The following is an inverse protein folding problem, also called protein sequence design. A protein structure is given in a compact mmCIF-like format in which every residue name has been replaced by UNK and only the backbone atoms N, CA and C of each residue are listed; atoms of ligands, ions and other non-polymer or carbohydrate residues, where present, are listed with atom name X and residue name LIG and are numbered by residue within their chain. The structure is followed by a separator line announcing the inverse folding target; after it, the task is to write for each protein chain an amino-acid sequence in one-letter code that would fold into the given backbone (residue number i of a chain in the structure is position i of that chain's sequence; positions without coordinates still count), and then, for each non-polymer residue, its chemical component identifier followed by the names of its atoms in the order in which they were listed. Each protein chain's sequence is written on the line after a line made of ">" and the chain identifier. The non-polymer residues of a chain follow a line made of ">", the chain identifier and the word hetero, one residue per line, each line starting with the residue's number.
data_IF_388674616477
#
_entry.id   IF_388674616477
#
_cell.length_a   1.000
_cell.length_b   1.000
_cell.length_c   1.000
_cell.angle_alpha   90.00
_cell.angle_beta   90.00
_cell.angle_gamma   90.00
#
_symmetry.space_group_name_H-M   'P 1'
#
loop_
_entity.id
_entity.type
_entity.pdbx_description
1 polymer ?
#
# COMPACT_ATOMS: atom_id res chain seq x y z
N UNK A 1 -7.88 -17.66 -3.68
CA UNK A 1 -7.10 -16.34 -3.31
C UNK A 1 -7.08 -15.90 -4.52
N UNK A 2 -8.13 -14.92 -5.36
CA UNK A 2 -7.50 -13.47 -5.92
C UNK A 2 -6.25 -13.28 -6.07
N UNK A 3 -5.65 -12.97 -7.37
CA UNK A 3 -4.08 -12.19 -7.30
C UNK A 3 -4.34 -10.35 -7.25
N UNK A 4 -4.59 -10.41 -6.02
CA UNK A 4 -4.70 -8.73 -5.40
C UNK A 4 -3.88 -7.98 -6.07
N UNK A 5 -2.35 -8.73 -6.22
CA UNK A 5 -1.66 -7.75 -7.12
C UNK A 5 -2.42 -7.19 -8.75
N UNK A 6 -3.30 -8.33 -9.58
CA UNK A 6 -3.90 -7.66 -10.43
C UNK A 6 -5.07 -7.22 -10.53
N UNK A 7 -6.25 -6.83 -9.09
CA UNK A 7 -6.65 -5.88 -8.62
C UNK A 7 -5.84 -4.70 -8.41
N UNK A 8 -4.86 -4.64 -8.27
CA UNK A 8 -4.31 -3.49 -8.06
C UNK A 8 -3.41 -2.12 -9.39
N UNK A 9 -3.53 -3.83 -10.01
CA UNK A 9 -3.17 -3.25 -11.60
C UNK A 9 -4.43 -2.74 -12.23
N UNK A 10 -5.89 -3.19 -12.15
CA UNK A 10 -6.66 -2.67 -12.52
C UNK A 10 -7.44 -1.07 -12.15
N UNK A 11 -6.32 -0.56 -10.95
CA UNK A 11 -6.53 0.88 -10.17
C UNK A 11 -5.71 1.38 -10.89
N UNK A 12 -4.85 1.09 -12.05
CA UNK A 12 -3.17 1.93 -12.71
C UNK A 12 -3.59 3.20 -13.36
N UNK A 13 -3.54 4.31 -12.86
CA UNK A 13 -3.83 5.97 -13.07
C UNK A 13 -4.99 6.04 -12.11
N UNK A 14 -5.17 6.03 -11.12
CA UNK A 14 -6.35 6.43 -10.33
C UNK A 14 -5.78 6.92 -8.71
N UNK A 15 -5.89 8.10 -8.33
CA UNK A 15 -5.77 8.45 -7.37
C UNK A 15 -5.75 7.97 -6.30
N UNK A 16 -4.93 7.63 -5.58
CA UNK A 16 -4.49 6.81 -4.00
C UNK A 16 -4.61 7.95 -2.76
N UNK A 17 -4.79 7.33 -1.78
CA UNK A 17 -4.47 8.79 -0.37
C UNK A 17 -3.53 8.12 0.59
N UNK A 18 -2.53 9.14 0.81
CA UNK A 18 -1.66 8.26 1.95
C UNK A 18 -2.62 8.42 3.34
N UNK A 19 -2.17 7.42 4.50
CA UNK A 19 -2.55 7.30 6.03
C UNK A 19 -2.04 8.16 6.28
N UNK A 20 -0.89 8.80 6.59
CA UNK A 20 -0.31 10.08 7.68
C UNK A 20 -1.30 11.35 6.99
N UNK A 21 -1.18 11.54 6.27
CA UNK A 21 -1.41 12.89 5.64
C UNK A 21 -3.39 13.01 4.73
N UNK A 22 -3.31 11.85 4.34
CA UNK A 22 -4.48 11.50 3.65
C UNK A 22 -4.83 12.82 2.08
N UNK A 23 -3.11 13.00 1.89
CA UNK A 23 -3.02 13.76 0.72
C UNK A 23 -3.15 12.91 -0.93
N UNK A 24 -3.57 13.45 -1.96
CA UNK A 24 -3.69 12.32 -2.91
C UNK A 24 -2.60 12.42 -3.00
N UNK A 25 -2.39 11.56 -4.28
CA UNK A 25 -1.56 10.95 -4.85
C UNK A 25 -1.85 9.63 -5.75
N UNK A 26 -0.83 9.77 -7.46
CA UNK A 26 -1.41 9.08 -8.53
C UNK A 26 -0.86 7.85 -8.45
N UNK A 27 -1.38 7.12 -8.48
CA UNK A 27 -0.67 5.21 -8.32
C UNK A 27 -0.62 5.23 -9.93
N UNK A 28 0.64 4.73 -10.22
CA UNK A 28 1.15 4.01 -11.66
C UNK A 28 1.68 2.52 -11.04
N UNK A 29 0.49 1.12 -11.70
CA UNK A 29 1.02 -0.09 -11.35
C UNK A 29 1.31 -0.54 -11.95
N UNK A 30 2.55 -1.24 -12.81
CA UNK A 30 2.66 -1.79 -13.65
C UNK A 30 3.42 -3.35 -13.12
N UNK A 31 3.48 -4.33 -14.21
CA UNK A 31 4.27 -5.67 -13.73
C UNK A 31 5.32 -6.06 -13.00
N UNK A 32 6.30 -4.96 -13.12
CA UNK A 32 7.00 -4.82 -11.65
C UNK A 32 7.56 -4.08 -10.44
N UNK A 33 6.81 -2.66 -10.52
CA UNK A 33 6.56 -1.88 -9.66
C UNK A 33 4.87 -1.68 -9.25
N UNK A 34 5.16 -0.14 -8.53
CA UNK A 34 4.12 0.41 -8.21
C UNK A 34 5.03 2.02 -7.91
N UNK A 35 4.13 2.94 -8.52
CA UNK A 35 5.18 4.41 -8.58
C UNK A 35 3.83 4.78 -8.06
N UNK A 36 4.30 6.13 -6.68
CA UNK A 36 3.23 6.68 -6.37
C UNK A 36 3.90 8.15 -6.30
N UNK A 37 3.06 8.66 -7.52
CA UNK A 37 3.61 10.39 -7.67
C UNK A 37 2.53 11.72 -7.23
N UNK A 38 3.43 12.06 -6.24
CA UNK A 38 2.74 13.39 -5.40
C UNK A 38 2.08 14.69 -6.20
N UNK A 39 1.63 15.55 -5.76
CA UNK A 39 1.03 16.63 -6.78
C UNK A 39 2.45 17.53 -6.35
N UNK A 40 3.65 17.32 -5.77
CA UNK A 40 4.60 18.22 -5.25
C UNK A 40 5.19 18.04 -6.64
N UNK A 41 5.34 16.76 -7.21
CA UNK A 41 6.57 16.53 -8.11
C UNK A 41 7.43 15.10 -7.83
N UNK A 42 7.21 14.85 -6.45
CA UNK A 42 7.82 13.97 -5.67
C UNK A 42 7.50 12.01 -6.18
N UNK A 43 8.35 11.67 -6.97
CA UNK A 43 7.96 10.29 -7.05
C UNK A 43 8.65 9.08 -5.98
N UNK A 44 8.01 7.91 -5.74
CA UNK A 44 8.88 7.00 -4.84
C UNK A 44 8.02 5.29 -5.67
N UNK A 45 9.15 4.63 -5.93
CA UNK A 45 8.73 2.97 -6.89
C UNK A 45 8.99 2.54 -5.49
N UNK A 46 7.59 1.51 -5.45
CA UNK A 46 7.87 0.39 -4.56
C UNK A 46 8.20 -0.83 -5.47
N UNK A 47 8.97 -1.95 -5.30
CA UNK A 47 9.19 -2.81 -5.93
C UNK A 47 7.54 -3.76 -5.78
N UNK A 48 7.22 -4.66 -7.14
CA UNK A 48 6.44 -6.06 -7.13
C UNK A 48 6.59 -6.56 -5.70
N UNK A 49 7.83 -7.37 -5.40
CA UNK A 49 8.11 -7.96 -4.56
C UNK A 49 7.49 -7.49 -3.05
N UNK A 50 8.10 -6.36 -2.67
CA UNK A 50 7.48 -5.48 -1.53
C UNK A 50 6.20 -5.53 -1.53
N UNK A 51 5.49 -4.98 -2.04
CA UNK A 51 3.61 -5.28 -2.67
C UNK A 51 3.16 -6.37 -2.19
N UNK A 52 3.92 -7.08 -2.98
CA UNK A 52 3.46 -9.10 -2.95
C UNK A 52 3.63 -9.22 -1.76
N UNK A 53 4.72 -9.00 -1.20
CA UNK A 53 5.04 -9.53 0.49
C UNK A 53 4.50 -8.76 1.71
N UNK A 54 3.42 -7.72 1.71
CA UNK A 54 2.59 -6.58 2.06
C UNK A 54 1.57 -7.43 1.71
N UNK A 55 1.02 -7.48 0.68
CA UNK A 55 -0.75 -8.18 0.61
C UNK A 55 -0.67 -9.62 1.64
N UNK A 56 0.41 -10.27 1.31
CA UNK A 56 1.06 -11.70 1.96
C UNK A 56 0.49 -11.83 3.02
N UNK A 57 1.06 -11.10 4.07
CA UNK A 57 1.09 -10.70 5.32
C UNK A 57 -0.05 -10.39 5.31
N UNK A 58 -0.62 -9.06 4.83
CA UNK A 58 -2.17 -8.58 5.23
C UNK A 58 -3.29 -10.19 5.14
N UNK A 59 -2.87 -10.89 3.88
CA UNK A 59 -3.71 -11.98 3.65
C UNK A 59 -4.14 -13.10 5.07
N UNK A 60 -2.59 -13.09 5.56
CA UNK A 60 -2.28 -14.46 6.18
C UNK A 60 -2.67 -13.83 7.85
N UNK A 61 -2.41 -13.09 8.64
CA UNK A 61 -2.94 -12.19 9.66
C UNK A 61 -4.61 -11.89 9.37
N UNK A 62 -5.05 -11.11 8.38
CA UNK A 62 -5.97 -10.66 8.71
C UNK A 62 -5.95 -9.09 8.90
N UNK A 63 -4.57 -8.51 9.68
CA UNK A 63 -4.34 -7.25 9.98
C UNK A 63 -2.96 -6.83 9.37
N UNK A 64 -2.25 -5.88 9.01
CA UNK A 64 -1.15 -5.82 9.09
C UNK A 64 -1.22 -3.81 9.49
N UNK A 65 -0.22 -3.62 10.87
CA UNK A 65 -0.30 -2.49 11.58
C UNK A 65 0.88 -1.33 10.65
N UNK A 66 1.24 -0.09 11.09
CA UNK A 66 2.42 0.49 10.08
C UNK A 66 3.69 0.31 11.29
N UNK A 67 3.38 -0.01 12.17
CA UNK A 67 5.22 -1.18 12.74
C UNK A 67 5.45 -2.33 12.13
N UNK A 68 4.31 -2.93 11.51
CA UNK A 68 5.13 -4.30 11.28
C UNK A 68 5.52 -4.19 9.93
N UNK A 69 4.77 -3.12 8.82
CA UNK A 69 5.20 -2.90 7.62
C UNK A 69 6.95 -1.91 8.31
N UNK A 70 6.85 -1.35 9.06
CA UNK A 70 7.68 -0.15 8.79
C UNK A 70 9.10 -1.49 9.24
N UNK A 71 8.85 -2.29 10.15
CA UNK A 71 10.16 -3.37 10.61
C UNK A 71 10.10 -4.18 10.22
N UNK A 72 9.46 -4.88 9.25
CA UNK A 72 9.42 -6.22 8.84
C UNK A 72 9.58 -5.76 7.30
N UNK A 73 8.86 -4.74 6.66
CA UNK A 73 8.44 -4.70 4.96
C UNK A 73 9.65 -4.26 4.32
N UNK A 74 9.38 -2.66 4.76
CA UNK A 74 10.39 -1.69 4.24
C UNK A 74 12.09 -1.54 4.50
N UNK A 75 11.88 -2.06 6.24
CA UNK A 75 13.15 -2.17 6.98
C UNK A 75 13.99 -0.87 6.64
N UNK A 76 13.28 0.45 6.53
CA UNK A 76 13.77 1.63 6.60
C UNK A 76 12.61 2.38 7.73
N UNK A 77 13.13 3.22 8.25
CA UNK A 77 12.10 4.24 9.14
C UNK A 77 11.78 5.25 8.07
N UNK A 78 10.71 5.10 7.46
CA UNK A 78 10.51 6.59 6.13
C UNK A 78 9.49 6.44 5.68
N UNK A 79 8.85 7.29 4.63
CA UNK A 79 7.87 7.64 3.37
C UNK A 79 7.55 6.24 2.66
N UNK A 80 8.36 5.13 2.39
CA UNK A 80 7.98 4.15 1.84
C UNK A 80 6.96 3.18 2.81
N UNK A 81 6.71 3.53 3.78
CA UNK A 81 5.72 2.73 5.00
C UNK A 81 4.76 3.18 4.65
N UNK A 82 4.43 4.77 4.80
CA UNK A 82 3.18 5.45 4.42
C UNK A 82 2.46 5.31 2.84
N UNK A 83 3.22 5.34 2.27
CA UNK A 83 3.05 4.81 1.02
C UNK A 83 2.58 3.29 0.15
N UNK A 84 3.17 2.01 0.69
CA UNK A 84 3.04 0.71 0.69
C UNK A 84 1.63 0.45 1.30
N UNK A 85 1.41 1.43 2.50
CA UNK A 85 -0.07 1.06 3.22
C UNK A 85 -0.95 2.17 2.48
N UNK A 86 -0.63 3.35 1.49
CA UNK A 86 -1.98 3.92 0.99
C UNK A 86 -1.87 3.07 -0.49
N UNK A 87 -1.35 2.31 -1.19
CA UNK A 87 -1.82 1.30 -1.89
C UNK A 87 -2.47 0.06 -1.66
N UNK A 88 -2.03 -0.66 -0.32
CA UNK A 88 -2.50 -1.62 -0.04
C UNK A 88 -4.06 -1.22 0.32
N UNK A 89 -4.14 0.25 1.14
CA UNK A 89 -5.88 0.46 1.12
C UNK A 89 -7.06 0.22 0.26
N UNK A 90 -6.26 0.70 -1.41
CA UNK A 90 -6.99 0.76 -2.54
C UNK A 90 -7.61 -0.94 -3.08
N UNK A 91 -6.79 -1.84 -2.08
CA UNK A 91 -7.47 -3.14 -2.25
C UNK A 91 -8.81 -3.37 -2.22
N UNK A 92 -9.87 -4.03 -2.92
CA UNK A 92 -10.71 -4.68 -2.45
C UNK A 92 -11.05 -5.31 -1.61
N UNK A 93 -11.55 -4.85 -0.23
CA UNK A 93 -12.04 -5.61 0.85
C UNK A 93 -10.92 -5.31 1.94
N UNK A 94 -10.23 -4.37 1.63
CA UNK A 94 -8.94 -3.41 2.68
C UNK A 94 -9.54 -2.41 3.58
N UNK A 95 -9.55 -2.31 4.69
CA UNK A 95 -10.11 -1.06 5.72
C UNK A 95 -8.91 -1.16 6.45
N UNK A 96 -9.04 0.57 6.61
CA UNK A 96 -8.12 1.06 7.44
C UNK A 96 -8.85 2.00 8.65
N UNK A 97 -7.99 1.68 9.74
CA UNK A 97 -8.16 2.68 11.12
C UNK A 97 -7.18 3.56 11.57
N UNK A 98 -7.40 4.70 12.10
CA UNK A 98 -6.25 5.84 11.85
C UNK A 98 -5.79 5.72 13.46
N UNK A 99 -6.61 5.23 14.27
CA UNK A 99 -6.35 4.99 16.03
C UNK A 99 -6.41 3.65 16.63
N UNK A 100 -5.69 2.42 16.50
CA UNK A 100 -4.01 2.69 16.32
C UNK A 100 -4.35 2.54 14.32
N UNK A 101 -3.37 2.88 13.89
CA UNK A 101 -2.58 3.08 12.50
C UNK A 101 -2.38 1.65 12.12
N UNK A 102 -3.27 0.98 11.49
CA UNK A 102 -3.76 -0.41 10.46
C UNK A 102 -4.96 -0.76 9.74
N UNK A 103 -4.17 -1.65 8.85
CA UNK A 103 -4.76 -2.15 7.24
C UNK A 103 -5.70 -3.65 7.74
N UNK A 104 -6.84 -3.93 7.59
CA UNK A 104 -8.02 -4.99 8.12
C UNK A 104 -8.40 -5.65 6.72
N UNK A 105 -8.04 -6.86 6.62
CA UNK A 105 -9.36 -7.41 5.96
C UNK A 105 -10.53 -7.26 6.11
N UNK A 106 -11.64 -6.65 5.34
CA UNK A 106 -12.94 -7.12 5.54
C UNK A 106 -13.37 -8.78 5.16
N UNK A 107 -13.65 -9.05 6.60
CA UNK A 107 -14.28 -10.51 6.49
C UNK A 107 -15.83 -10.82 6.09
#
# INVERSE_FOLDING_TARGET
>A
MGNLYSELKKKNGNTCYTLSQNKPAKMNVDDWKVTITYPTGRSLELPRSMVSDAIHKLQVKGVLTVEEVHEDITDRHGPQTDRLLAVLRELPGVTFTSSPRALYLKK
#
